data_IF_437971114667
#
_entry.id   IF_437971114667
#
_cell.length_a   1.000
_cell.length_b   1.000
_cell.length_c   1.000
_cell.angle_alpha   90.00
_cell.angle_beta   90.00
_cell.angle_gamma   90.00
#
_symmetry.space_group_name_H-M   'P 1'
#
loop_
_entity.id
_entity.type
_entity.pdbx_description
1 polymer ?
#
# COMPACT_ATOMS: atom_id res chain seq x y z
N UNK A 1 29.01 14.90 39.89
CA UNK A 1 30.48 15.65 39.93
C UNK A 1 31.30 14.63 38.45
N UNK A 2 30.72 15.93 37.33
CA UNK A 2 31.78 16.56 37.26
C UNK A 2 32.86 16.19 36.28
N UNK A 3 33.98 16.19 35.10
CA UNK A 3 33.36 17.37 34.43
C UNK A 3 34.72 16.73 33.59
N UNK A 4 34.99 17.45 31.94
CA UNK A 4 35.63 18.05 30.84
C UNK A 4 34.54 18.25 29.66
N UNK A 5 34.51 18.76 29.20
CA UNK A 5 34.53 19.93 28.58
C UNK A 5 35.32 19.50 27.18
N UNK A 6 33.82 19.54 25.98
CA UNK A 6 33.37 20.90 25.75
C UNK A 6 34.65 21.24 24.64
N UNK A 7 33.94 21.59 23.59
CA UNK A 7 34.34 22.59 22.23
C UNK A 7 35.33 22.08 21.18
N UNK A 8 34.79 21.74 19.45
CA UNK A 8 34.39 22.49 18.63
C UNK A 8 33.53 22.66 18.29
N UNK A 9 32.35 23.35 17.56
CA UNK A 9 31.60 23.41 16.74
C UNK A 9 31.72 24.53 15.71
N UNK A 10 31.00 24.01 14.14
CA UNK A 10 31.14 24.94 13.50
C UNK A 10 32.18 25.81 12.90
N UNK A 11 31.62 25.78 11.54
CA UNK A 11 32.12 26.57 9.92
C UNK A 11 33.87 26.82 10.25
N UNK A 12 34.35 25.93 8.43
CA UNK A 12 34.08 27.20 7.66
C UNK A 12 34.93 26.93 6.63
N UNK A 13 34.31 26.33 5.15
CA UNK A 13 34.74 26.85 3.76
C UNK A 13 36.04 26.40 3.59
N UNK A 14 35.75 26.13 2.37
CA UNK A 14 36.63 26.28 0.65
C UNK A 14 37.12 24.87 0.70
N UNK A 15 36.44 24.02 -0.41
CA UNK A 15 37.12 23.33 -1.41
C UNK A 15 36.11 22.78 -2.72
N UNK A 16 35.35 24.19 -3.18
CA UNK A 16 35.29 24.22 -4.52
C UNK A 16 36.07 24.47 -5.66
N UNK A 17 37.08 23.84 -6.41
CA UNK A 17 37.96 23.80 -7.49
C UNK A 17 37.39 23.58 -8.43
N UNK A 18 36.66 24.33 -9.48
CA UNK A 18 35.92 24.22 -10.81
C UNK A 18 37.57 23.64 -11.70
N UNK A 19 37.06 22.90 -12.36
CA UNK A 19 37.50 22.40 -13.45
C UNK A 19 36.95 23.18 -15.13
N UNK A 20 37.76 24.26 -14.87
CA UNK A 20 37.49 24.59 -16.95
C UNK A 20 38.66 23.91 -17.85
N UNK A 21 38.00 23.07 -18.44
CA UNK A 21 38.83 22.74 -19.71
C UNK A 21 38.66 23.98 -20.48
N UNK A 22 39.37 24.83 -20.46
CA UNK A 22 39.51 25.66 -22.43
C UNK A 22 40.54 24.59 -22.86
N UNK A 23 40.12 24.15 -23.84
CA UNK A 23 41.58 24.06 -24.84
C UNK A 23 40.94 24.79 -26.21
N UNK A 24 42.23 25.22 -26.84
CA UNK A 24 41.97 26.18 -28.25
C UNK A 24 41.75 24.93 -29.73
N UNK A 25 40.70 25.74 -30.63
CA UNK A 25 40.92 25.09 -31.51
C UNK A 25 41.86 25.36 -32.74
N UNK A 26 42.32 24.10 -33.51
CA UNK A 26 42.67 24.65 -34.77
C UNK A 26 42.13 23.11 -35.68
N UNK A 27 41.49 23.86 -36.66
CA UNK A 27 40.77 23.19 -37.92
C UNK A 27 41.66 22.13 -38.49
N UNK A 28 40.47 20.73 -38.74
CA UNK A 28 40.45 19.75 -39.66
C UNK A 28 39.04 18.89 -39.77
N UNK A 29 38.27 19.37 -41.21
CA UNK A 29 37.38 18.60 -41.56
C UNK A 29 37.12 16.81 -41.45
N UNK A 30 35.98 16.32 -40.75
CA UNK A 30 35.74 15.28 -41.24
C UNK A 30 34.20 14.61 -39.98
N UNK A 31 33.35 14.77 -41.32
CA UNK A 31 31.78 14.46 -40.77
C UNK A 31 31.70 12.64 -39.93
N UNK A 32 31.29 13.33 -38.77
CA UNK A 32 30.46 11.69 -38.43
C UNK A 32 29.54 12.35 -36.99
N UNK A 33 27.92 12.12 -37.10
CA UNK A 33 27.54 12.72 -35.82
C UNK A 33 27.37 12.50 -34.80
N UNK A 34 27.61 13.20 -34.16
CA UNK A 34 27.50 13.13 -32.31
C UNK A 34 26.43 13.62 -32.13
N UNK A 35 26.08 12.10 -31.41
CA UNK A 35 24.55 11.63 -30.44
C UNK A 35 24.71 13.28 -29.42
N UNK A 36 23.35 13.74 -29.63
CA UNK A 36 22.97 14.93 -28.41
C UNK A 36 23.15 13.71 -27.14
N UNK A 37 23.87 13.61 -26.12
CA UNK A 37 23.68 13.04 -24.78
C UNK A 37 22.54 14.40 -24.75
N UNK A 38 21.49 13.82 -24.56
CA UNK A 38 20.03 14.81 -23.48
C UNK A 38 20.76 14.84 -22.28
N UNK A 39 20.46 16.44 -21.27
CA UNK A 39 20.69 16.55 -20.20
C UNK A 39 19.55 15.69 -19.61
N UNK A 40 19.59 14.96 -18.53
CA UNK A 40 19.13 14.64 -17.90
C UNK A 40 17.53 15.45 -17.85
N UNK A 41 16.40 14.94 -18.20
CA UNK A 41 15.06 15.36 -18.37
C UNK A 41 15.25 15.85 -16.83
N UNK A 42 14.46 17.13 -16.42
CA UNK A 42 14.05 17.34 -14.92
C UNK A 42 12.59 16.89 -15.14
N UNK A 43 12.10 15.50 -14.43
CA UNK A 43 10.64 14.86 -14.77
C UNK A 43 10.26 16.23 -13.72
N UNK A 44 9.46 17.31 -14.07
CA UNK A 44 8.58 17.83 -13.42
C UNK A 44 7.35 17.06 -13.26
N UNK A 45 6.62 17.42 -12.27
CA UNK A 45 5.93 16.32 -11.68
C UNK A 45 4.04 17.16 -12.63
N UNK A 46 4.40 18.14 -12.99
CA UNK A 46 3.63 18.74 -13.79
C UNK A 46 2.51 18.72 -14.80
N UNK A 47 1.80 18.38 -14.86
CA UNK A 47 0.71 17.56 -15.79
C UNK A 47 -0.77 16.78 -15.58
N UNK A 48 -1.17 16.22 -17.00
CA UNK A 48 -2.92 15.48 -15.97
C UNK A 48 -2.54 14.11 -15.82
N UNK A 49 -2.94 13.32 -14.21
CA UNK A 49 -2.49 12.32 -14.14
C UNK A 49 -4.04 11.66 -14.14
N UNK A 50 -4.00 10.25 -13.51
CA UNK A 50 -5.03 9.31 -13.07
C UNK A 50 -5.06 8.51 -12.12
N UNK A 51 -5.59 8.49 -11.20
CA UNK A 51 -5.42 7.25 -10.20
C UNK A 51 -5.48 5.69 -11.10
N UNK A 52 -3.95 5.07 -10.88
CA UNK A 52 -4.18 3.75 -10.63
C UNK A 52 -4.16 3.05 -9.54
N UNK A 53 -3.92 1.77 -9.76
CA UNK A 53 -4.01 0.96 -8.93
C UNK A 53 -4.80 0.86 -7.58
N UNK A 54 -6.71 1.66 -7.74
CA UNK A 54 -7.61 1.71 -7.13
C UNK A 54 -7.89 0.97 -5.95
N UNK A 55 -7.58 -0.32 -6.13
CA UNK A 55 -8.09 -1.37 -5.12
C UNK A 55 -6.78 -1.19 -4.10
N UNK A 56 -5.75 -1.09 -4.27
CA UNK A 56 -4.59 -0.77 -3.16
C UNK A 56 -5.01 0.28 -2.58
N UNK A 57 -5.06 1.66 -2.47
CA UNK A 57 -5.39 3.07 -2.27
C UNK A 57 -6.72 1.94 -1.59
N UNK A 58 -7.70 1.82 -2.07
CA UNK A 58 -9.22 1.55 -1.30
C UNK A 58 -8.84 0.82 0.35
N UNK A 59 -7.72 -0.52 -0.46
CA UNK A 59 -7.58 -1.03 0.69
C UNK A 59 -6.97 -0.67 2.15
N UNK A 60 -6.15 0.22 2.13
CA UNK A 60 -5.86 0.98 3.14
C UNK A 60 -6.64 1.74 3.68
N UNK A 61 -7.22 2.53 2.85
CA UNK A 61 -8.74 3.33 3.47
C UNK A 61 -10.18 2.57 4.07
N UNK A 62 -10.09 1.48 3.79
CA UNK A 62 -11.33 0.74 4.14
C UNK A 62 -10.77 -0.10 5.29
N UNK A 63 -9.85 -0.90 5.78
CA UNK A 63 -9.00 -1.62 6.01
C UNK A 63 -8.81 -1.27 7.71
N UNK A 64 -8.71 0.37 7.54
CA UNK A 64 -8.24 1.14 8.69
C UNK A 64 -9.14 1.16 9.61
N UNK A 65 -10.39 1.10 9.42
CA UNK A 65 -11.65 1.37 9.79
C UNK A 65 -12.46 0.10 9.96
N UNK A 66 -12.50 -0.67 8.51
CA UNK A 66 -13.57 -2.49 8.82
C UNK A 66 -13.06 -3.30 10.11
N UNK A 67 -13.62 -3.65 10.70
CA UNK A 67 -13.15 -4.63 11.90
C UNK A 67 -13.85 -6.13 10.76
N UNK A 68 -14.58 -6.26 10.25
CA UNK A 68 -14.96 -8.01 9.84
C UNK A 68 -14.84 -8.08 8.43
N UNK A 69 -14.07 -9.39 7.78
CA UNK A 69 -13.53 -9.73 6.72
C UNK A 69 -14.79 -9.31 5.49
N UNK A 70 -15.58 -10.11 5.96
CA UNK A 70 -17.00 -9.49 5.11
C UNK A 70 -17.51 -8.70 4.49
N UNK A 71 -17.27 -7.62 5.32
CA UNK A 71 -17.91 -6.18 4.86
C UNK A 71 -16.73 -5.34 4.43
N UNK A 72 -15.04 -5.81 4.83
CA UNK A 72 -14.42 -4.75 3.71
C UNK A 72 -14.21 -5.80 2.30
N UNK A 73 -14.70 -6.82 2.16
CA UNK A 73 -14.45 -7.37 1.06
C UNK A 73 -15.90 -6.45 0.18
N UNK A 74 -17.09 -6.91 0.63
CA UNK A 74 -18.12 -6.22 -0.18
C UNK A 74 -18.19 -4.67 -0.37
N UNK A 75 -17.43 -4.01 0.64
CA UNK A 75 -16.66 -2.58 0.32
C UNK A 75 -15.88 -2.15 -0.90
N UNK A 76 -14.93 -3.15 -1.22
CA UNK A 76 -14.09 -3.22 -1.31
C UNK A 76 -14.43 -3.31 -2.79
N UNK A 77 -14.90 -4.35 -3.25
CA UNK A 77 -15.76 -4.67 -4.37
C UNK A 77 -16.57 -3.77 -5.04
N UNK A 78 -17.25 -2.88 -4.47
CA UNK A 78 -18.32 -2.08 -4.54
C UNK A 78 -17.49 -0.43 -5.40
N UNK A 79 -16.06 -0.70 -4.73
CA UNK A 79 -15.41 0.54 -4.98
C UNK A 79 -14.35 0.10 -6.03
N UNK A 80 -14.42 -0.83 -6.84
CA UNK A 80 -12.55 -1.20 -8.04
C UNK A 80 -12.59 -0.90 -8.59
N UNK A 81 -14.27 0.38 -9.02
CA UNK A 81 -14.52 1.05 -11.00
C UNK A 81 -14.05 2.22 -10.11
N UNK A 82 -13.98 2.78 -9.31
CA UNK A 82 -13.40 3.90 -8.97
C UNK A 82 -12.22 5.02 -9.67
N UNK A 83 -12.40 6.29 -9.71
CA UNK A 83 -11.67 7.04 -10.76
C UNK A 83 -11.24 8.21 -10.35
N UNK A 84 -10.20 8.38 -9.94
CA UNK A 84 -9.92 10.10 -9.89
C UNK A 84 -9.14 10.39 -10.66
N UNK A 85 -8.95 11.81 -10.59
CA UNK A 85 -7.93 12.67 -11.81
C UNK A 85 -7.06 13.23 -10.84
N UNK A 86 -6.06 13.40 -10.88
CA UNK A 86 -4.87 14.93 -10.53
C UNK A 86 -4.64 15.55 -11.68
N UNK A 87 -4.54 17.18 -11.49
CA UNK A 87 -3.75 17.85 -12.00
C UNK A 87 -2.69 18.66 -11.47
N UNK A 88 -1.39 18.78 -12.35
CA UNK A 88 -0.73 19.81 -11.09
C UNK A 88 -0.40 20.75 -11.97
N UNK A 89 -0.28 21.72 -12.17
CA UNK A 89 0.05 23.00 -13.09
C UNK A 89 0.12 24.10 -11.77
N UNK A 90 1.59 24.65 -12.43
CA UNK A 90 1.99 25.88 -11.24
C UNK A 90 1.84 25.92 -9.67
N UNK A 91 2.26 25.27 -8.96
CA UNK A 91 2.70 24.43 -7.64
C UNK A 91 1.07 24.12 -6.89
N UNK A 92 0.30 24.05 -7.76
CA UNK A 92 -1.22 23.44 -7.63
C UNK A 92 -1.92 22.58 -7.99
N UNK A 93 -2.32 21.66 -6.87
CA UNK A 93 -2.82 20.55 -7.34
C UNK A 93 -3.69 20.44 -7.30
N UNK A 94 -4.69 20.06 -8.15
CA UNK A 94 -6.08 20.01 -8.34
C UNK A 94 -6.45 18.45 -8.42
N UNK A 95 -7.33 17.77 -7.58
CA UNK A 95 -8.08 16.66 -7.30
C UNK A 95 -9.61 16.79 -8.14
N UNK A 96 -10.01 15.41 -8.44
CA UNK A 96 -11.04 15.88 -8.91
C UNK A 96 -11.74 14.34 -9.40
N UNK A 97 -13.39 14.55 -9.15
CA UNK A 97 -13.66 12.94 -9.66
C UNK A 97 -15.05 13.21 -9.54
N UNK A 98 -16.32 12.23 -10.27
CA UNK A 98 -17.60 12.23 -10.36
C UNK A 98 -17.90 10.74 -9.85
N UNK A 99 -18.16 10.72 -8.83
CA UNK A 99 -18.48 9.08 -8.66
C UNK A 99 -19.80 8.50 -8.18
N UNK A 100 -20.43 7.14 -9.00
CA UNK A 100 -21.77 6.87 -8.60
C UNK A 100 -21.78 6.06 -7.11
N UNK A 101 -22.26 6.45 -6.19
CA UNK A 101 -22.50 6.02 -4.67
C UNK A 101 -22.95 4.82 -4.48
N UNK A 102 -23.96 4.54 -5.90
CA UNK A 102 -24.92 3.45 -5.68
C UNK A 102 -24.57 2.00 -5.02
N UNK A 103 -23.88 1.37 -5.37
CA UNK A 103 -23.36 0.33 -5.38
C UNK A 103 -22.65 0.05 -4.49
N UNK A 104 -21.75 1.17 -3.64
CA UNK A 104 -21.54 1.34 -2.16
C UNK A 104 -22.79 1.22 -1.36
N UNK A 105 -23.68 2.18 -1.41
CA UNK A 105 -24.55 2.23 -0.59
C UNK A 105 -25.21 0.65 -0.30
N UNK A 106 -25.78 0.21 -1.47
CA UNK A 106 -26.22 -1.73 -1.43
C UNK A 106 -25.38 -2.64 -0.46
N UNK A 107 -23.82 -2.16 -1.27
CA UNK A 107 -23.13 -2.74 -0.05
C UNK A 107 -22.88 -2.73 1.40
N UNK A 108 -23.02 -1.41 1.58
CA UNK A 108 -22.89 -0.70 3.17
C UNK A 108 -24.22 -1.49 3.85
N UNK A 109 -26.02 -1.29 2.88
CA UNK A 109 -27.05 -1.51 3.32
C UNK A 109 -26.74 -3.03 4.18
N UNK A 110 -26.16 -3.83 3.43
CA UNK A 110 -26.39 -5.35 3.70
C UNK A 110 -25.44 -5.16 5.30
N UNK A 111 -24.65 -4.43 6.08
CA UNK A 111 -24.34 -5.04 7.35
C UNK A 111 -24.66 -3.40 8.43
N UNK A 112 -25.11 -2.20 7.69
CA UNK A 112 -25.46 -1.13 8.03
C UNK A 112 -26.19 -1.22 9.70
N UNK A 113 -26.02 -0.86 10.36
CA UNK A 113 -27.09 -0.71 11.48
C UNK A 113 -28.09 0.29 11.42
N UNK A 114 -27.68 1.30 10.50
CA UNK A 114 -28.73 2.17 9.91
C UNK A 114 -29.50 1.82 9.19
N UNK A 115 -29.45 0.84 8.66
CA UNK A 115 -30.45 0.01 7.79
C UNK A 115 -31.39 -0.56 8.26
N UNK A 116 -31.05 -1.11 9.66
CA UNK A 116 -32.24 -1.99 10.30
C UNK A 116 -33.24 -1.23 10.41
N UNK A 117 -34.35 -2.47 9.54
CA UNK A 117 -35.92 -1.69 9.63
C UNK A 117 -36.13 -0.35 9.04
N UNK A 118 -35.60 -0.70 7.87
CA UNK A 118 -35.73 0.38 6.48
C UNK A 118 -35.72 -0.80 5.57
N UNK A 119 -36.56 -0.55 4.17
CA UNK A 119 -36.22 -0.60 2.94
C UNK A 119 -34.42 -0.01 2.26
N UNK A 120 -34.32 -0.51 1.56
CA UNK A 120 -33.13 -0.44 0.58
C UNK A 120 -33.17 1.17 0.16
N UNK A 121 -34.08 1.40 -0.35
CA UNK A 121 -34.75 2.46 -0.88
C UNK A 121 -35.16 3.72 0.04
N UNK A 122 -35.06 3.40 1.26
CA UNK A 122 -35.29 4.29 2.75
C UNK A 122 -34.30 4.61 3.16
N UNK A 123 -33.21 3.51 2.88
CA UNK A 123 -31.66 3.68 3.34
C UNK A 123 -30.47 4.28 2.19
N UNK A 124 -30.83 4.19 0.89
CA UNK A 124 -30.44 4.76 -0.14
C UNK A 124 -30.58 6.52 0.09
N UNK A 125 -32.23 6.81 0.47
CA UNK A 125 -32.23 8.62 0.99
C UNK A 125 -31.40 8.53 2.02
N UNK A 126 -31.49 8.05 3.09
CA UNK A 126 -30.75 8.52 4.41
C UNK A 126 -28.82 8.22 3.88
N UNK A 127 -28.64 7.55 2.98
CA UNK A 127 -27.37 7.91 2.79
C UNK A 127 -27.00 9.32 2.14
N UNK A 128 -27.76 9.30 0.74
CA UNK A 128 -27.92 10.54 -0.11
C UNK A 128 -27.36 11.97 0.76
N UNK A 129 -28.53 11.78 1.76
CA UNK A 129 -29.22 13.38 2.86
C UNK A 129 -27.80 13.15 3.68
N UNK A 130 -27.05 12.28 3.92
CA UNK A 130 -25.43 11.98 4.47
C UNK A 130 -24.45 12.49 3.85
N UNK A 131 -24.51 12.44 2.29
CA UNK A 131 -23.22 12.35 1.48
C UNK A 131 -23.79 14.11 1.50
N UNK A 132 -24.83 14.68 1.20
CA UNK A 132 -25.12 16.39 0.78
C UNK A 132 -24.99 16.86 2.17
N UNK A 133 -24.88 16.38 3.28
CA UNK A 133 -24.54 17.16 4.47
C UNK A 133 -23.20 17.17 4.60
N UNK A 134 -22.51 16.42 4.49
CA UNK A 134 -20.61 16.18 3.96
C UNK A 134 -20.32 17.24 3.03
N UNK A 135 -20.64 17.54 2.10
CA UNK A 135 -20.73 17.96 1.19
C UNK A 135 -20.64 19.44 1.30
N UNK A 136 -21.67 19.74 2.18
CA UNK A 136 -22.02 21.17 2.84
C UNK A 136 -21.03 21.84 3.99
N UNK A 137 -20.27 20.83 4.45
CA UNK A 137 -19.41 20.97 5.46
C UNK A 137 -17.57 21.50 4.53
N UNK A 138 -17.33 21.08 3.39
CA UNK A 138 -16.33 21.48 2.79
C UNK A 138 -16.63 23.31 1.90
N UNK A 139 -15.65 23.95 2.85
CA UNK A 139 -15.92 25.56 2.41
C UNK A 139 -14.95 25.92 1.59
N UNK A 140 -13.75 25.33 1.28
CA UNK A 140 -12.72 25.66 0.11
C UNK A 140 -12.68 24.66 -1.09
N UNK A 141 -13.83 23.97 -0.72
CA UNK A 141 -13.93 22.51 -2.36
C UNK A 141 -14.95 22.52 -2.88
N UNK A 142 -15.18 22.01 -3.99
CA UNK A 142 -17.09 22.48 -4.67
C UNK A 142 -17.15 20.70 -4.54
N UNK A 143 -17.83 20.25 -3.81
CA UNK A 143 -18.46 19.26 -3.18
C UNK A 143 -19.89 19.06 -3.36
N UNK A 144 -20.40 18.42 -4.15
CA UNK A 144 -21.81 17.74 -4.15
C UNK A 144 -22.75 16.41 -4.23
N UNK A 145 -23.72 16.30 -3.53
CA UNK A 145 -24.47 15.15 -4.23
C UNK A 145 -25.71 15.57 -5.04
N UNK A 146 -25.29 14.57 -5.99
CA UNK A 146 -26.73 14.61 -7.25
C UNK A 146 -27.66 13.55 -6.61
N UNK A 147 -28.85 13.82 -5.89
CA UNK A 147 -29.76 12.85 -5.51
C UNK A 147 -30.48 12.04 -6.63
N UNK A 148 -30.21 12.97 -7.79
CA UNK A 148 -31.18 11.78 -9.08
C UNK A 148 -30.18 11.12 -9.83
N UNK A 149 -29.13 11.28 -9.60
CA UNK A 149 -28.47 10.18 -10.40
C UNK A 149 -27.55 9.41 -9.58
N UNK A 150 -27.30 9.66 -8.27
CA UNK A 150 -26.31 8.94 -7.50
C UNK A 150 -25.42 9.84 -7.38
N UNK A 151 -24.54 10.73 -8.20
CA UNK A 151 -23.31 10.84 -8.16
C UNK A 151 -22.46 11.94 -7.63
N UNK A 152 -21.78 11.70 -6.36
CA UNK A 152 -21.22 12.77 -5.20
C UNK A 152 -19.83 12.90 -6.09
N UNK A 153 -19.94 14.12 -6.64
CA UNK A 153 -18.70 15.49 -7.14
C UNK A 153 -17.86 15.71 -6.16
N UNK A 154 -16.59 15.72 -6.50
CA UNK A 154 -15.45 16.11 -5.15
C UNK A 154 -14.28 17.04 -6.83
N UNK A 155 -13.89 17.75 -6.43
CA UNK A 155 -13.21 19.20 -6.38
C UNK A 155 -12.77 19.30 -5.69
N UNK A 156 -11.24 19.22 -5.23
CA UNK A 156 -10.06 20.04 -4.01
C UNK A 156 -8.85 20.58 -4.75
N UNK A 157 -8.69 21.93 -4.51
CA UNK A 157 -7.70 21.90 -4.43
C UNK A 157 -6.02 22.34 -3.55
N UNK A 158 -5.31 22.05 -4.06
CA UNK A 158 -3.96 22.12 -2.84
C UNK A 158 -2.95 23.00 -3.62
N UNK A 159 -2.08 23.18 -2.79
CA UNK A 159 -0.67 23.96 -2.82
C UNK A 159 0.23 22.63 -3.29
N UNK A 160 1.34 23.31 -3.32
CA UNK A 160 2.76 22.16 -3.80
C UNK A 160 3.76 23.08 -3.48
N UNK A 161 4.48 22.75 -2.48
CA UNK A 161 5.97 23.01 -1.97
C UNK A 161 7.26 21.43 -2.72
N UNK A 162 7.84 22.29 -4.09
CA UNK A 162 8.52 21.51 -4.92
C UNK A 162 9.85 21.16 -4.20
N UNK A 163 10.31 22.33 -3.50
CA UNK A 163 11.49 21.82 -1.88
C UNK A 163 11.43 20.51 -1.29
N UNK A 164 10.14 20.71 -0.88
CA UNK A 164 9.97 19.78 0.22
C UNK A 164 9.34 18.94 -0.06
N UNK A 165 8.86 18.38 -1.29
CA UNK A 165 8.11 17.23 -1.72
C UNK A 165 6.97 17.08 -1.17
N UNK A 166 6.57 17.59 -1.27
CA UNK A 166 4.83 18.08 -0.73
C UNK A 166 3.77 18.47 -1.45
N UNK A 167 2.71 18.24 -0.93
CA UNK A 167 1.19 18.79 -1.22
C UNK A 167 0.36 18.98 -0.53
N UNK A 168 -0.31 20.09 0.06
CA UNK A 168 -0.89 20.48 1.02
C UNK A 168 -2.59 21.12 0.34
N UNK A 169 -3.53 20.39 1.16
CA UNK A 169 -4.73 20.47 1.27
C UNK A 169 -5.59 21.06 2.47
N UNK A 170 -6.12 21.74 2.20
CA UNK A 170 -6.51 23.26 2.92
C UNK A 170 -7.98 22.12 3.96
N UNK A 171 -8.46 21.23 2.99
CA UNK A 171 -9.77 20.39 3.63
C UNK A 171 -9.30 19.17 3.44
N UNK A 172 -9.19 17.33 3.92
CA UNK A 172 -9.20 16.70 3.94
C UNK A 172 -9.79 15.80 2.87
N UNK A 173 -8.67 15.04 1.75
CA UNK A 173 -9.12 14.45 0.79
C UNK A 173 -10.05 13.17 1.23
N UNK A 174 -11.19 13.50 0.38
CA UNK A 174 -12.13 11.94 0.64
C UNK A 174 -13.09 11.72 -0.49
N UNK A 175 -13.28 10.11 -0.88
CA UNK A 175 -14.34 9.54 -1.18
C UNK A 175 -15.16 9.39 -0.90
N UNK A 176 -16.35 10.58 -1.40
CA UNK A 176 -17.34 9.84 -0.60
C UNK A 176 -17.79 10.21 1.18
N UNK A 177 -18.01 9.66 1.83
CA UNK A 177 -18.67 9.87 2.89
C UNK A 177 -18.23 8.96 3.77
N UNK A 178 -17.19 7.98 3.26
CA UNK A 178 -16.39 7.08 3.90
C UNK A 178 -14.92 6.28 3.91
N UNK A 179 -14.76 7.13 2.36
CA UNK A 179 -13.05 6.72 2.78
C UNK A 179 -12.27 8.10 2.90
N UNK A 180 -11.45 7.81 4.19
CA UNK A 180 -10.33 9.13 4.17
C UNK A 180 -9.23 8.57 4.08
N UNK A 181 -8.52 10.09 2.85
CA UNK A 181 -7.38 9.69 3.24
C UNK A 181 -6.61 10.92 3.90
N UNK A 182 -7.06 11.26 5.00
CA UNK A 182 -6.57 12.49 6.07
C UNK A 182 -6.50 11.79 7.47
N UNK A 183 -5.32 12.87 8.24
CA UNK A 183 -5.23 12.57 9.56
C UNK A 183 -5.95 14.11 10.32
N UNK A 184 -6.52 14.24 11.21
CA UNK A 184 -7.19 15.27 11.84
C UNK A 184 -8.51 14.82 12.63
N UNK A 185 -8.66 15.81 13.26
CA UNK A 185 -9.92 16.23 14.73
C UNK A 185 -10.92 15.91 14.09
N UNK A 186 -11.55 15.98 12.55
CA UNK A 186 -12.71 15.61 11.93
C UNK A 186 -12.36 15.43 10.86
N UNK A 187 -12.85 15.06 9.59
CA UNK A 187 -12.72 14.40 8.13
C UNK A 187 -12.23 15.13 7.24
N UNK A 188 -12.28 16.43 7.75
CA UNK A 188 -12.13 17.94 6.96
C UNK A 188 -10.68 18.72 7.64
N UNK A 189 -10.49 17.89 8.48
CA UNK A 189 -8.75 18.75 8.81
C UNK A 189 -7.94 19.15 7.69
N UNK A 190 -6.64 19.94 7.83
CA UNK A 190 -5.85 20.39 6.36
C UNK A 190 -4.89 19.35 6.71
N UNK A 191 -4.37 18.65 5.76
CA UNK A 191 -3.50 17.45 5.95
C UNK A 191 -2.12 17.62 4.46
N UNK A 192 -1.23 17.25 4.84
CA UNK A 192 0.30 17.63 3.88
C UNK A 192 0.83 16.52 3.46
N UNK A 193 0.55 15.86 2.48
CA UNK A 193 1.19 14.55 1.66
C UNK A 193 2.56 15.00 1.32
N UNK A 194 3.52 13.82 1.53
CA UNK A 194 4.70 13.79 0.36
C UNK A 194 4.09 13.04 -0.55
N UNK A 195 5.18 13.81 -1.76
CA UNK A 195 5.14 12.84 -3.13
C UNK A 195 6.51 12.40 -3.34
N UNK A 196 6.39 11.63 -4.31
CA UNK A 196 7.53 11.07 -5.07
C UNK A 196 7.30 10.44 -6.72
N UNK A 197 7.76 10.95 -7.21
CA UNK A 197 8.09 10.45 -9.06
C UNK A 197 8.73 9.24 -8.81
N UNK A 198 8.68 8.03 -9.46
CA UNK A 198 9.16 7.09 -9.74
C UNK A 198 8.86 6.09 -10.66
N UNK A 199 9.58 5.37 -11.33
CA UNK A 199 9.05 5.13 -12.28
C UNK A 199 7.65 5.36 -13.33
N UNK A 200 7.98 6.22 -13.88
CA UNK A 200 6.90 6.73 -14.16
C UNK A 200 5.55 6.97 -13.85
N UNK A 201 5.40 7.08 -12.24
CA UNK A 201 3.88 7.30 -11.34
C UNK A 201 4.66 8.16 -10.64
N UNK A 202 2.95 8.60 -9.82
CA UNK A 202 3.29 9.98 -8.61
C UNK A 202 2.79 9.01 -7.61
N UNK A 203 3.20 9.47 -6.68
CA UNK A 203 3.01 8.52 -5.36
C UNK A 203 2.73 9.84 -4.28
N UNK A 204 1.64 9.62 -3.88
CA UNK A 204 1.54 10.74 -2.72
C UNK A 204 0.78 10.09 -1.49
N UNK A 205 1.40 10.29 -0.51
CA UNK A 205 1.28 9.01 0.70
C UNK A 205 1.80 10.18 2.06
N UNK A 206 0.57 9.71 2.64
CA UNK A 206 0.63 10.33 4.05
C UNK A 206 0.29 9.23 5.31
N UNK A 207 1.05 9.22 5.92
CA UNK A 207 1.61 8.66 6.98
C UNK A 207 1.31 9.41 8.53
N UNK A 208 0.51 8.82 9.45
CA UNK A 208 -0.22 9.19 10.97
C UNK A 208 -0.65 8.15 11.90
N UNK A 209 -1.22 8.54 12.78
CA UNK A 209 -1.85 7.80 13.88
C UNK A 209 -3.03 8.02 14.08
N UNK A 210 -4.39 7.02 13.96
CA UNK A 210 -5.20 7.11 14.35
C UNK A 210 -5.46 7.60 16.03
N UNK A 211 -6.54 8.68 16.25
CA UNK A 211 -6.43 9.31 17.32
C UNK A 211 -6.75 8.41 18.55
N UNK A 212 -8.13 7.48 18.53
CA UNK A 212 -8.24 6.90 18.94
C UNK A 212 -7.43 6.38 20.01
N UNK A 213 -6.95 5.28 19.17
CA UNK A 213 -5.59 4.22 19.49
C UNK A 213 -4.23 4.21 19.51
N UNK A 214 -3.89 5.34 19.32
CA UNK A 214 -2.88 5.58 18.72
C UNK A 214 -2.12 4.87 17.73
N UNK A 215 -2.60 3.73 17.00
CA UNK A 215 -1.87 2.79 15.82
C UNK A 215 -1.84 3.54 14.59
N UNK A 216 -1.12 2.81 14.22
CA UNK A 216 -0.12 3.60 12.75
C UNK A 216 -1.38 3.43 11.86
N UNK A 217 -1.28 4.30 10.72
CA UNK A 217 -2.17 4.10 9.60
C UNK A 217 -1.29 5.26 8.43
N UNK A 218 -1.41 4.77 7.13
CA UNK A 218 -0.70 4.76 6.29
C UNK A 218 -1.71 4.78 4.81
N UNK A 219 -1.46 6.05 3.97
CA UNK A 219 -2.30 6.26 2.84
C UNK A 219 -2.23 6.75 1.98
N UNK A 220 -1.73 6.04 1.01
CA UNK A 220 -0.96 6.16 -0.64
C UNK A 220 -1.58 6.13 -1.68
N UNK A 221 -1.80 7.15 -2.44
CA UNK A 221 -2.69 6.75 -4.11
C UNK A 221 -1.46 7.23 -5.46
N UNK A 222 -1.87 6.20 -6.09
CA UNK A 222 -0.57 6.25 -7.29
C UNK A 222 -1.54 6.41 -8.36
N UNK A 223 -0.39 7.89 -9.35
CA UNK A 223 -1.10 8.56 -10.37
C UNK A 223 -0.13 8.05 -11.18
N UNK A 224 -0.94 7.64 -12.90
CA UNK A 224 -0.17 7.61 -13.63
C UNK A 224 -0.51 8.90 -14.99
N UNK A 225 0.57 9.17 -15.51
CA UNK A 225 -0.07 10.64 -16.28
C UNK A 225 -0.99 9.77 -17.57
N UNK A 226 -1.63 10.76 -17.53
CA UNK A 226 -3.27 10.87 -18.70
C UNK A 226 -2.57 10.39 -20.24
N UNK A 227 -2.60 9.67 -21.10
CA UNK A 227 -1.97 9.34 -22.57
C UNK A 227 -0.81 8.60 -22.29
N UNK A 228 -0.47 8.48 -21.29
CA UNK A 228 0.58 7.51 -21.36
C UNK A 228 0.75 6.21 -21.30
N UNK A 229 0.77 5.80 -22.21
CA UNK A 229 0.77 4.32 -23.23
C UNK A 229 1.86 3.79 -22.86
N UNK A 230 2.65 4.20 -22.40
CA UNK A 230 4.06 3.16 -22.00
C UNK A 230 3.94 1.49 -21.37
N UNK A 231 3.16 0.66 -21.94
CA UNK A 231 2.95 -0.90 -22.09
C UNK A 231 4.86 -0.93 -22.87
N UNK A 232 5.47 -1.26 -21.55
CA UNK A 232 7.24 -1.47 -21.79
C UNK A 232 7.27 -2.98 -22.71
N UNK A 233 7.70 -2.86 -23.13
CA UNK A 233 7.86 -4.28 -23.80
C UNK A 233 8.31 -5.53 -22.61
N UNK A 234 7.77 -6.62 -22.62
CA UNK A 234 7.82 -6.79 -21.37
C UNK A 234 9.54 -8.10 -20.97
N UNK A 235 10.16 -7.91 -20.37
CA UNK A 235 11.59 -8.93 -20.33
C UNK A 235 10.75 -10.13 -19.81
N UNK A 236 12.57 -11.15 -20.49
CA UNK A 236 12.17 -12.45 -20.00
C UNK A 236 11.66 -12.60 -18.67
N UNK A 237 10.86 -13.88 -18.20
CA UNK A 237 10.43 -13.82 -16.86
C UNK A 237 10.99 -14.66 -16.23
N UNK A 238 11.95 -15.16 -17.34
CA UNK A 238 13.29 -16.24 -16.15
C UNK A 238 14.39 -15.46 -15.32
N UNK A 239 14.50 -15.90 -14.42
CA UNK A 239 15.55 -14.37 -13.19
C UNK A 239 14.69 -14.34 -12.29
N UNK A 240 15.20 -13.78 -11.11
CA UNK A 240 15.23 -12.90 -9.95
C UNK A 240 14.12 -12.03 -10.15
N UNK A 241 13.39 -11.76 -9.48
CA UNK A 241 12.31 -10.71 -9.62
C UNK A 241 11.71 -10.21 -8.13
N UNK A 242 12.00 -9.14 -7.43
CA UNK A 242 11.92 -8.18 -6.08
C UNK A 242 10.83 -7.59 -5.70
N UNK A 243 9.90 -7.69 -4.66
CA UNK A 243 8.67 -7.13 -4.58
C UNK A 243 9.09 -5.26 -3.95
N UNK A 244 8.30 -4.85 -5.19
CA UNK A 244 8.43 -3.75 -5.15
C UNK A 244 7.59 -2.62 -4.32
N UNK A 245 6.79 -3.19 -3.62
CA UNK A 245 5.70 -2.90 -2.92
C UNK A 245 4.65 -4.37 -2.28
N UNK A 246 5.09 -4.78 -0.79
CA UNK A 246 4.27 -5.35 -0.52
C UNK A 246 2.88 -5.50 0.52
N UNK A 247 3.18 -4.09 0.75
CA UNK A 247 2.27 -3.51 1.99
C UNK A 247 1.11 -3.47 1.40
N UNK A 248 0.02 -3.81 0.65
CA UNK A 248 -1.10 -3.86 0.12
C UNK A 248 -1.26 -5.45 -0.43
N UNK A 249 0.03 -5.98 -0.29
CA UNK A 249 -0.65 -7.57 -0.03
C UNK A 249 -0.64 -7.54 1.25
N UNK A 250 0.10 -7.38 2.24
CA UNK A 250 -0.08 -7.61 3.59
C UNK A 250 -1.27 -7.23 4.28
N UNK A 251 -1.81 -6.21 3.89
CA UNK A 251 -3.25 -5.29 4.09
C UNK A 251 -4.17 -5.66 3.62
N UNK A 252 -4.68 -6.44 2.20
CA UNK A 252 -5.57 -7.16 2.06
C UNK A 252 -5.66 -8.33 3.11
N UNK A 253 -4.52 -9.06 2.68
CA UNK A 253 -4.63 -10.54 3.48
C UNK A 253 -4.83 -10.36 5.24
N UNK A 254 -4.72 -9.01 5.60
CA UNK A 254 -5.19 -9.18 6.91
C UNK A 254 -6.73 -8.65 7.17
N UNK A 255 -6.80 -7.64 5.94
CA UNK A 255 -8.28 -7.31 6.18
C UNK A 255 -9.53 -8.44 5.61
N UNK A 256 -8.85 -9.61 5.11
CA UNK A 256 -9.54 -10.47 4.83
C UNK A 256 -9.68 -11.79 6.10
N UNK A 257 -8.81 -11.44 6.40
CA UNK A 257 -8.97 -12.28 8.39
C UNK A 257 -10.25 -12.05 9.46
N UNK A 258 -10.71 -12.72 9.62
CA UNK A 258 -11.26 -12.16 11.26
C UNK A 258 -11.01 -12.62 12.55
N UNK A 259 -10.31 -11.45 13.11
CA UNK A 259 -9.75 -11.66 14.00
C UNK A 259 -10.41 -11.71 15.67
N UNK A 260 -10.26 -12.14 16.45
CA UNK A 260 -11.51 -12.43 17.55
C UNK A 260 -11.12 -11.40 18.58
N UNK A 261 -12.28 -10.62 19.40
CA UNK A 261 -12.53 -9.07 19.69
C UNK A 261 -12.20 -7.72 18.99
N UNK A 262 -12.41 -6.62 19.57
CA UNK A 262 -11.82 -6.02 19.38
C UNK A 262 -9.70 -5.53 19.35
N UNK A 263 -9.08 -6.66 18.27
CA UNK A 263 -7.72 -6.98 18.21
C UNK A 263 -7.51 -6.60 16.91
N UNK A 264 -8.54 -6.08 16.21
CA UNK A 264 -7.94 -5.61 14.65
C UNK A 264 -7.03 -4.93 14.49
N UNK A 265 -6.08 -4.54 15.68
CA UNK A 265 -4.72 -3.64 15.53
C UNK A 265 -3.50 -4.12 14.64
N UNK A 266 -3.97 -5.42 14.75
CA UNK A 266 -3.31 -6.06 13.54
C UNK A 266 -3.27 -5.83 12.11
N UNK A 267 -4.09 -5.00 11.93
CA UNK A 267 -4.84 -5.16 10.37
C UNK A 267 -3.66 -4.00 10.23
N UNK A 268 -3.32 -2.93 11.07
CA UNK A 268 -2.63 -1.84 11.01
C UNK A 268 -0.79 -1.90 11.08
N UNK A 269 -0.80 -2.79 12.80
CA UNK A 269 0.58 -2.90 12.75
C UNK A 269 1.45 -3.51 12.06
N UNK A 270 1.26 -4.67 11.38
CA UNK A 270 1.81 -5.99 10.65
C UNK A 270 2.67 -5.05 9.13
N UNK A 271 1.42 -4.43 8.52
CA UNK A 271 1.84 -3.38 7.46
C UNK A 271 2.64 -2.31 7.95
N UNK A 272 2.94 -1.89 8.76
CA UNK A 272 3.35 -0.85 8.93
C UNK A 272 4.85 -1.76 9.36
N UNK A 273 4.96 -2.22 10.69
CA UNK A 273 5.98 -3.05 10.95
C UNK A 273 7.14 -3.69 9.61
N UNK A 274 5.89 -4.29 8.63
CA UNK A 274 6.84 -4.56 7.59
C UNK A 274 6.65 -4.32 6.23
N UNK A 275 6.50 -2.98 6.17
CA UNK A 275 6.72 -2.28 5.13
C UNK A 275 7.96 -2.06 4.19
N UNK A 276 8.77 -2.63 5.12
CA UNK A 276 10.64 -2.67 3.73
C UNK A 276 10.63 -4.26 3.34
N UNK A 277 9.24 -4.89 3.61
CA UNK A 277 9.80 -6.67 3.36
C UNK A 277 9.95 -6.74 1.73
N UNK A 278 10.84 -7.16 1.29
CA UNK A 278 11.24 -7.54 -0.30
C UNK A 278 11.41 -8.94 -0.17
N UNK A 279 10.30 -9.55 -0.24
CA UNK A 279 10.03 -10.90 -0.94
C UNK A 279 10.54 -10.93 -2.52
N UNK A 280 11.22 -12.33 -2.55
CA UNK A 280 12.01 -12.14 -3.99
C UNK A 280 10.72 -13.63 -4.88
N UNK A 281 10.85 -13.63 -5.88
CA UNK A 281 10.46 -14.91 -6.69
C UNK A 281 11.83 -15.38 -7.40
N UNK A 282 12.09 -16.77 -7.40
CA UNK A 282 13.22 -16.76 -8.45
C UNK A 282 12.70 -17.75 -9.39
N UNK A 283 12.72 -17.41 -10.21
CA UNK A 283 12.15 -18.16 -11.53
C UNK A 283 13.12 -18.77 -12.29
N UNK A 284 13.41 -20.04 -12.44
CA UNK A 284 14.07 -21.09 -13.21
C UNK A 284 14.01 -22.48 -13.79
N UNK A 285 13.26 -22.16 -15.47
CA UNK A 285 12.84 -22.96 -16.33
C UNK A 285 11.31 -23.02 -15.89
N UNK A 286 10.74 -23.99 -15.40
CA UNK A 286 9.51 -23.81 -14.98
C UNK A 286 9.37 -23.88 -13.25
N UNK A 287 10.09 -24.12 -12.75
CA UNK A 287 10.49 -24.09 -11.62
C UNK A 287 10.15 -22.53 -10.98
N UNK A 288 9.14 -22.04 -9.54
CA UNK A 288 9.53 -20.91 -8.89
C UNK A 288 9.96 -20.97 -7.67
N UNK A 289 10.47 -20.53 -6.79
CA UNK A 289 10.35 -20.12 -5.56
C UNK A 289 10.05 -18.63 -5.00
N UNK A 290 9.33 -18.98 -3.87
CA UNK A 290 8.95 -17.32 -3.35
C UNK A 290 10.01 -17.58 -1.77
N UNK A 291 10.59 -16.41 -1.88
CA UNK A 291 11.53 -16.23 -0.44
C UNK A 291 11.48 -15.22 -0.09
N UNK A 292 11.56 -14.94 1.72
CA UNK A 292 11.81 -13.87 2.32
C UNK A 292 12.24 -13.79 3.49
N UNK A 293 12.66 -12.65 4.35
CA UNK A 293 13.18 -12.31 5.52
C UNK A 293 12.46 -11.23 6.00
N UNK A 294 11.87 -11.86 7.01
CA UNK A 294 11.35 -10.68 8.09
C UNK A 294 11.72 -10.75 9.55
N UNK A 295 11.48 -9.76 9.76
CA UNK A 295 12.13 -9.19 11.25
C UNK A 295 10.44 -9.09 11.98
N UNK A 296 10.33 -9.78 12.99
CA UNK A 296 9.30 -9.55 13.93
C UNK A 296 9.23 -8.61 15.01
N UNK A 297 10.20 -8.76 15.31
CA UNK A 297 10.64 -7.40 16.30
C UNK A 297 9.83 -6.07 16.25
N UNK A 298 10.15 -4.95 15.99
CA UNK A 298 9.01 -4.28 15.44
C UNK A 298 7.22 -4.43 15.48
N UNK A 299 6.84 -5.39 14.55
CA UNK A 299 5.43 -5.69 15.34
C UNK A 299 5.17 -6.20 15.93
N UNK A 300 5.82 -7.01 16.70
CA UNK A 300 5.82 -7.85 18.25
C UNK A 300 5.75 -6.52 18.99
N UNK A 301 6.57 -5.52 18.92
CA UNK A 301 6.69 -3.74 19.43
C UNK A 301 6.16 -3.33 20.06
N UNK A 302 5.55 -3.01 18.72
CA UNK A 302 4.22 -2.12 18.45
C UNK A 302 2.83 -2.52 18.92
N UNK A 303 2.89 -4.15 19.19
CA UNK A 303 1.51 -4.55 19.55
C UNK A 303 2.00 -4.66 20.85
N UNK A 304 3.00 -5.09 21.28
CA UNK A 304 3.36 -4.39 22.94
C UNK A 304 2.24 -3.04 23.89
N UNK A 305 3.36 -2.78 22.67
CA UNK A 305 3.02 -0.74 22.91
C UNK A 305 1.01 -0.34 23.22
N UNK A 306 0.69 -0.99 21.75
CA UNK A 306 -0.47 -1.12 21.81
C UNK A 306 -1.69 -1.94 23.18
N UNK A 307 -1.16 -2.85 23.61
CA UNK A 307 -1.86 -3.63 24.54
C UNK A 307 -1.01 -2.81 26.01
N UNK A 308 -0.43 -2.02 26.38
CA UNK A 308 0.10 -1.74 27.36
C UNK A 308 -0.68 -0.17 27.05
N UNK A 309 -0.75 0.43 26.02
CA UNK A 309 -2.15 1.76 26.29
C UNK A 309 -3.39 1.47 26.27
N UNK A 310 -3.62 -0.08 26.29
CA UNK A 310 -5.36 -0.47 26.00
C UNK A 310 -5.68 -0.74 27.56
N UNK A 311 -4.80 -1.51 28.17
CA UNK A 311 -4.65 -2.13 29.62
C UNK A 311 -3.41 -2.40 29.93
N UNK A 312 -2.53 -1.05 30.61
CA UNK A 312 -1.21 -1.14 31.47
C UNK A 312 -0.57 -2.49 32.68
N UNK A 313 -2.48 -2.63 33.44
CA UNK A 313 -2.11 -3.64 34.27
C UNK A 313 -2.15 -4.74 33.84
N UNK A 314 -2.64 -5.67 32.61
CA UNK A 314 -2.33 -7.04 31.67
C UNK A 314 -1.15 -7.11 31.28
N UNK A 315 -0.09 -6.26 31.43
CA UNK A 315 1.05 -5.92 30.78
C UNK A 315 2.33 -6.11 31.45
N UNK A 316 2.58 -7.00 32.46
CA UNK A 316 3.54 -7.13 33.56
C UNK A 316 5.08 -7.41 33.05
N UNK A 317 5.01 -7.90 31.80
CA UNK A 317 6.09 -8.40 31.51
C UNK A 317 7.31 -7.02 30.74
N UNK A 318 8.22 -6.64 30.08
CA UNK A 318 8.92 -6.40 29.90
C UNK A 318 8.72 -6.29 28.27
N UNK A 319 8.92 -5.04 27.42
CA UNK A 319 8.73 -4.84 26.12
C UNK A 319 10.17 -5.80 25.43
N UNK A 320 11.30 -6.18 25.81
CA UNK A 320 11.87 -7.39 24.73
C UNK A 320 11.60 -8.51 25.57
N UNK A 321 11.22 -8.65 26.64
CA UNK A 321 10.70 -10.16 27.33
C UNK A 321 9.60 -10.31 26.37
N UNK A 322 8.47 -9.91 26.21
CA UNK A 322 7.33 -9.96 25.06
C UNK A 322 8.00 -10.46 23.76
N UNK A 323 8.67 -9.33 23.10
CA UNK A 323 9.27 -9.69 21.97
C UNK A 323 9.66 -11.03 21.44
N UNK A 324 10.62 -11.32 23.17
CA UNK A 324 11.11 -12.59 23.19
C UNK A 324 10.19 -13.83 23.52
N UNK A 325 9.42 -13.72 23.83
CA UNK A 325 8.51 -14.75 24.69
C UNK A 325 7.46 -14.71 23.23
N UNK A 326 6.84 -13.65 22.17
CA UNK A 326 6.04 -14.25 21.38
C UNK A 326 6.67 -14.53 19.70
N UNK A 327 7.61 -14.52 19.88
CA UNK A 327 8.97 -15.01 18.77
C UNK A 327 8.95 -16.81 19.35
N UNK A 328 10.04 -16.67 20.14
CA UNK A 328 9.46 -18.23 20.58
C UNK A 328 8.50 -19.13 20.75
N UNK A 329 7.21 -18.56 20.82
CA UNK A 329 6.01 -18.65 20.44
C UNK A 329 5.80 -18.96 18.94
N UNK A 330 5.94 -18.14 18.33
CA UNK A 330 5.80 -18.35 16.82
C UNK A 330 6.72 -19.25 16.02
N UNK A 331 7.54 -19.10 16.69
CA UNK A 331 9.05 -20.52 15.96
C UNK A 331 8.10 -21.71 16.57
N UNK A 332 8.29 -22.17 17.67
CA UNK A 332 7.49 -23.39 18.24
C UNK A 332 6.40 -23.91 17.15
N UNK A 333 5.51 -23.22 17.16
CA UNK A 333 3.99 -23.09 16.35
C UNK A 333 4.64 -23.42 14.50
N UNK A 334 5.28 -22.66 14.40
CA UNK A 334 6.03 -23.24 12.82
C UNK A 334 6.52 -24.32 12.80
N UNK A 335 7.73 -24.47 13.59
CA UNK A 335 8.49 -25.38 13.80
C UNK A 335 7.65 -27.15 14.00
N UNK A 336 6.40 -26.75 14.87
CA UNK A 336 5.62 -28.00 14.84
C UNK A 336 4.57 -28.01 13.90
N UNK A 337 4.30 -27.72 13.45
CA UNK A 337 3.47 -27.28 11.65
C UNK A 337 4.08 -27.87 10.61
N UNK A 338 5.40 -27.71 10.58
CA UNK A 338 6.42 -27.71 9.41
C UNK A 338 5.88 -29.27 8.68
N UNK A 339 6.07 -30.22 9.41
CA UNK A 339 5.40 -31.58 8.68
C UNK A 339 4.32 -31.22 7.71
N UNK A 340 3.34 -30.64 8.07
CA UNK A 340 2.03 -29.92 7.36
C UNK A 340 2.38 -29.20 6.25
N UNK A 341 3.51 -28.67 6.17
CA UNK A 341 4.17 -27.74 5.04
C UNK A 341 5.44 -28.48 4.16
N UNK A 342 5.76 -29.26 3.18
CA UNK A 342 7.13 -30.43 3.21
C UNK A 342 7.38 -29.02 1.75
N UNK A 343 7.08 -28.41 1.39
CA UNK A 343 7.57 -27.18 0.72
C UNK A 343 7.55 -25.94 0.95
N UNK A 344 7.89 -25.36 2.42
CA UNK A 344 8.14 -24.43 2.99
C UNK A 344 9.57 -24.60 4.05
N UNK A 345 9.98 -23.87 3.55
CA UNK A 345 11.27 -23.97 5.22
C UNK A 345 11.24 -22.73 5.92
N UNK A 346 12.01 -23.04 7.30
CA UNK A 346 11.99 -21.80 8.17
C UNK A 346 13.22 -21.88 8.70
N UNK A 347 14.44 -20.91 8.70
CA UNK A 347 15.06 -20.64 9.53
C UNK A 347 15.02 -19.52 10.63
N UNK A 348 15.23 -19.75 11.80
CA UNK A 348 15.56 -19.44 13.13
C UNK A 348 16.52 -18.32 13.58
N UNK A 349 16.39 -16.82 13.11
CA UNK A 349 17.55 -16.08 13.89
C UNK A 349 16.82 -15.62 15.37
N UNK A 350 17.33 -16.21 16.18
CA UNK A 350 16.76 -15.73 18.05
C UNK A 350 17.32 -14.59 18.83
N UNK A 351 18.47 -14.54 18.01
CA UNK A 351 19.48 -12.90 18.42
C UNK A 351 18.38 -11.43 17.44
N UNK A 352 18.50 -11.56 16.74
CA UNK A 352 17.74 -10.74 15.74
C UNK A 352 16.39 -10.67 15.73
N UNK A 353 15.20 -11.84 16.29
CA UNK A 353 13.79 -12.52 15.85
C UNK A 353 13.66 -11.68 14.57
N UNK A 354 14.28 -12.44 13.39
CA UNK A 354 14.04 -12.77 12.54
C UNK A 354 13.93 -14.27 12.18
N UNK A 355 13.11 -14.05 10.66
CA UNK A 355 13.00 -15.91 10.39
C UNK A 355 12.77 -15.60 8.58
N UNK A 356 13.78 -16.56 8.40
CA UNK A 356 13.61 -16.42 6.67
C UNK A 356 13.17 -17.72 6.46
N UNK A 357 12.62 -17.52 5.56
CA UNK A 357 11.31 -18.47 4.58
C UNK A 357 11.46 -18.71 2.91
N UNK A 358 11.66 -20.24 2.95
CA UNK A 358 11.76 -20.72 1.21
C UNK A 358 10.29 -21.22 0.77
N UNK A 359 9.43 -20.55 0.23
CA UNK A 359 8.31 -21.68 -0.26
C UNK A 359 8.83 -22.07 -1.66
N UNK A 360 9.12 -22.93 -2.09
CA UNK A 360 9.59 -24.15 -3.32
C UNK A 360 8.23 -25.01 -4.43
N UNK A 361 8.91 -25.18 -5.08
CA UNK A 361 8.37 -26.12 -5.91
C UNK A 361 7.17 -25.37 -6.60
N UNK A 362 6.75 -24.13 -6.96
CA UNK A 362 5.93 -23.62 -7.41
C UNK A 362 6.26 -23.79 -8.80
N UNK A 363 5.32 -23.71 -9.94
CA UNK A 363 5.37 -24.07 -11.64
C UNK A 363 4.61 -23.05 -11.84
N UNK A 364 5.64 -22.86 -13.37
CA UNK A 364 5.02 -21.81 -13.88
C UNK A 364 4.82 -22.47 -15.30
N UNK A 365 3.36 -21.81 -15.85
CA UNK A 365 2.41 -22.29 -16.54
C UNK A 365 2.72 -20.56 -18.18
N UNK A 366 3.49 -20.58 -18.92
CA UNK A 366 3.65 -19.91 -19.99
C UNK A 366 2.19 -19.90 -20.37
N UNK A 367 1.60 -20.29 -21.23
CA UNK A 367 0.74 -20.98 -21.87
C UNK A 367 -0.43 -20.33 -21.42
N UNK A 368 -0.90 -20.28 -19.84
CA UNK A 368 -1.82 -20.03 -18.86
C UNK A 368 -1.42 -18.71 -18.20
N UNK A 369 -0.31 -18.34 -18.50
CA UNK A 369 0.26 -17.23 -16.94
C UNK A 369 -0.16 -17.28 -15.88
N UNK A 370 -0.04 -18.71 -15.79
CA UNK A 370 0.02 -19.06 -14.21
C UNK A 370 1.10 -19.07 -13.29
N UNK A 371 1.21 -18.97 -11.87
CA UNK A 371 2.27 -19.87 -11.27
C UNK A 371 1.10 -20.83 -9.85
N UNK A 372 1.70 -22.24 -10.19
CA UNK A 372 1.25 -23.03 -9.25
C UNK A 372 2.20 -23.47 -8.12
N UNK A 373 1.65 -22.49 -6.75
CA UNK A 373 2.32 -23.29 -5.75
C UNK A 373 1.86 -24.29 -4.76
N UNK A 374 2.17 -25.57 -4.41
CA UNK A 374 1.43 -26.36 -3.30
C UNK A 374 1.49 -26.09 -2.09
N UNK A 375 1.88 -25.07 -1.71
CA UNK A 375 1.29 -23.80 -0.54
C UNK A 375 1.22 -22.43 -0.91
N UNK A 376 0.09 -21.98 -0.22
CA UNK A 376 -0.23 -20.70 -0.37
C UNK A 376 1.27 -19.75 -0.05
N UNK A 377 1.38 -18.76 -0.87
CA UNK A 377 2.43 -17.63 -0.33
C UNK A 377 2.15 -17.07 0.63
N UNK A 378 2.80 -16.96 1.33
CA UNK A 378 2.34 -16.43 2.88
C UNK A 378 3.81 -15.73 3.44
N UNK A 379 3.66 -14.47 4.48
CA UNK A 379 4.55 -14.23 5.91
C UNK A 379 4.01 -15.02 7.06
N UNK A 380 5.01 -15.81 7.21
CA UNK A 380 4.55 -16.28 8.75
C UNK A 380 3.63 -17.30 9.06
N UNK A 381 2.78 -17.68 8.09
CA UNK A 381 1.26 -18.23 8.18
C UNK A 381 0.39 -17.04 8.83
N UNK A 382 0.56 -15.38 9.02
CA UNK A 382 -0.22 -14.25 9.12
C UNK A 382 -0.24 -13.62 8.41
N UNK A 383 0.20 -13.42 7.36
CA UNK A 383 -0.40 -12.77 5.95
C UNK A 383 -0.23 -13.45 5.11
N UNK A 384 -1.10 -13.68 4.34
CA UNK A 384 -1.66 -15.20 3.32
C UNK A 384 -2.28 -14.52 2.00
N UNK A 385 -1.56 -14.93 1.28
CA UNK A 385 -1.84 -14.08 -0.72
C UNK A 385 -2.76 -15.11 -0.75
N UNK A 386 -4.11 -15.42 0.01
CA UNK A 386 -5.01 -16.76 -0.12
C UNK A 386 -6.08 -16.41 0.90
N UNK A 387 -7.59 -16.56 0.24
CA UNK A 387 -8.31 -16.80 1.26
C UNK A 387 -8.68 -18.07 1.83
N UNK A 388 -8.11 -18.74 0.85
CA UNK A 388 -7.80 -20.40 1.28
C UNK A 388 -6.57 -20.86 2.61
N UNK A 389 -6.89 -21.83 3.20
CA UNK A 389 -6.07 -22.64 3.95
C UNK A 389 -4.67 -22.66 3.29
N UNK A 390 -3.40 -22.20 4.23
CA UNK A 390 -1.78 -21.80 3.91
C UNK A 390 -1.21 -23.20 3.25
N UNK A 391 -2.02 -24.38 3.40
CA UNK A 391 -1.67 -26.14 3.25
C UNK A 391 -1.86 -26.49 2.36
N UNK A 392 -3.10 -25.83 0.94
CA UNK A 392 -3.63 -25.94 -0.34
C UNK A 392 -2.99 -25.18 -1.37
N UNK A 393 -2.73 -26.23 -2.42
CA UNK A 393 -2.30 -25.87 -3.76
C UNK A 393 -3.05 -24.40 -4.29
N UNK A 394 -2.45 -23.02 -4.14
CA UNK A 394 -2.73 -22.29 -5.17
C UNK A 394 -2.16 -21.87 -6.02
N UNK A 395 -3.46 -21.02 -7.14
CA UNK A 395 -2.80 -20.79 -8.56
C UNK A 395 -2.92 -19.03 -8.21
N UNK A 396 -1.82 -18.52 -9.10
CA UNK A 396 -1.69 -17.07 -8.95
C UNK A 396 -2.04 -17.15 -11.08
N UNK A 397 -2.52 -15.94 -11.30
CA UNK A 397 -2.28 -15.64 -12.31
C UNK A 397 -0.66 -14.57 -12.55
N UNK A 398 -0.43 -14.72 -13.33
CA UNK A 398 0.60 -13.60 -13.54
C UNK A 398 0.46 -12.32 -14.69
N UNK A 399 0.66 -11.12 -14.92
CA UNK A 399 1.24 -10.09 -16.28
C UNK A 399 2.91 -9.44 -16.02
N UNK A 400 3.16 -9.18 -17.00
CA UNK A 400 4.77 -8.59 -17.36
C UNK A 400 4.43 -7.46 -17.67
N UNK A 401 4.39 -6.49 -17.15
CA UNK A 401 4.44 -4.87 -17.82
C UNK A 401 6.11 -4.41 -17.81
N UNK A 402 6.58 -4.23 -19.04
CA UNK A 402 7.93 -4.15 -18.66
C UNK A 402 9.14 -4.89 -17.93
N UNK A 403 9.53 -4.24 -16.93
CA UNK A 403 10.26 -4.97 -16.04
C UNK A 403 9.84 -5.56 -14.86
N UNK A 404 8.42 -5.24 -14.55
CA UNK A 404 7.19 -5.40 -13.53
C UNK A 404 6.36 -6.23 -13.72
N UNK A 405 6.64 -7.16 -12.90
CA UNK A 405 5.67 -8.85 -12.69
C UNK A 405 5.09 -8.64 -11.69
N UNK A 406 3.37 -8.92 -11.97
CA UNK A 406 2.07 -8.57 -11.10
C UNK A 406 1.73 -10.55 -10.78
N UNK A 407 2.04 -10.66 -9.74
CA UNK A 407 0.88 -11.49 -9.52
C UNK A 407 -0.78 -11.34 -8.81
N UNK A 408 -1.19 -11.81 -9.13
CA UNK A 408 -3.14 -11.58 -8.94
C UNK A 408 -3.58 -12.92 -8.40
N UNK A 409 -4.58 -13.23 -7.59
CA UNK A 409 -5.35 -13.93 -7.26
C UNK A 409 -6.56 -13.68 -7.12
N UNK A 410 -7.72 -13.89 -7.93
CA UNK A 410 -9.18 -13.87 -7.60
C UNK A 410 -9.91 -15.05 -7.14
N UNK A 411 -10.42 -15.07 -5.69
CA UNK A 411 -10.73 -16.00 -5.40
C UNK A 411 -12.70 -16.12 -4.81
N UNK A 412 -13.35 -16.75 -5.13
CA UNK A 412 -14.96 -16.67 -4.66
C UNK A 412 -14.98 -17.31 -3.57
N UNK A 413 -15.31 -16.77 -2.24
CA UNK A 413 -16.08 -16.89 -1.07
C UNK A 413 -17.62 -17.60 -1.48
N UNK A 414 -17.66 -18.86 -2.02
CA UNK A 414 -19.35 -19.50 -1.85
C UNK A 414 -20.37 -19.15 -1.52
N UNK A 415 -19.72 -19.24 0.13
CA UNK A 415 -20.72 -19.42 1.37
C UNK A 415 -20.91 -17.44 1.56
N UNK A 416 -20.64 -16.41 1.26
CA UNK A 416 -20.88 -15.30 1.40
C UNK A 416 -21.25 -14.61 -0.28
N UNK A 417 -21.00 -14.97 -1.15
CA UNK A 417 -21.19 -14.71 -2.44
C UNK A 417 -20.46 -13.49 -2.61
N UNK A 418 -19.20 -13.67 -2.06
CA UNK A 418 -17.86 -12.50 -2.19
C UNK A 418 -17.15 -12.64 -3.04
N UNK A 419 -16.42 -11.92 -3.87
CA UNK A 419 -15.30 -12.26 -4.87
C UNK A 419 -14.24 -11.49 -3.70
N UNK A 420 -13.05 -11.88 -3.95
CA UNK A 420 -11.76 -11.47 -3.23
C UNK A 420 -10.12 -11.42 -3.90
N UNK A 421 -9.70 -10.64 -4.35
CA UNK A 421 -8.57 -10.10 -4.97
C UNK A 421 -7.64 -9.83 -3.64
N UNK A 422 -6.58 -10.18 -4.25
CA UNK A 422 -5.11 -9.85 -3.61
C UNK A 422 -3.91 -10.08 -4.82
N UNK A 423 -3.26 -9.34 -5.13
CA UNK A 423 -2.04 -8.92 -5.86
C UNK A 423 -0.70 -8.13 -4.93
N UNK A 424 0.46 -8.71 -5.55
CA UNK A 424 1.79 -8.26 -5.46
C UNK A 424 2.69 -7.92 -6.53
N UNK A 425 3.27 -6.97 -6.56
CA UNK A 425 4.05 -6.68 -7.75
C UNK A 425 5.91 -6.68 -6.82
N UNK A 426 6.30 -6.94 -7.97
CA UNK A 426 7.54 -7.74 -8.45
C UNK A 426 8.34 -7.10 -9.37
N UNK A 427 9.89 -5.97 -9.12
CA UNK A 427 10.51 -5.69 -10.09
C UNK A 427 11.67 -6.59 -10.87
N UNK A 428 12.14 -7.01 -11.97
CA UNK A 428 13.49 -7.57 -12.17
C UNK A 428 14.79 -7.02 -11.70
N UNK A 429 15.16 -8.11 -11.09
CA UNK A 429 16.57 -7.68 -10.59
C UNK A 429 17.71 -8.04 -12.32
N UNK A 430 18.51 -6.58 -12.33
CA UNK A 430 19.68 -7.16 -12.80
C UNK A 430 20.52 -7.75 -12.87
N UNK A 431 21.06 -8.70 -13.82
CA UNK A 431 22.10 -9.91 -14.04
C UNK A 431 23.42 -8.90 -13.56
#
# INVERSE_FOLDING_TARGET
>A
MIRHYKKLFLAFVALCSVFVLASCSTEQSNSQGAAQTEAPKVETIDGEWELVNTVDALSESIGAYTLYALNFGRLLESVKDFKMDLKIENDTATIKYDYNIDNFIKAFYTFSTDAKGKTEEEFKKLQYDGHESLAADFKKYKVSMNKDTGVFSYEATGSIDQDAKTMTFDEGISVANSFFFSFGENRISPNTYHYELKDDMLYVTIDGKAKKNNLPVHYELHFKRKGSTTQKEPVPIEGKWQAIDFRPALERSLAYKDFKNDDSAMKLIYPEAWKDIKPTLNITGTSVEFDYTVSLADGFGMFYDYLKQKDGSKVTQTKDEYIKNQFIRLSTTLQSGAKDFPNTTYEFDKDNATIHSVLKNGKLDTTNQTIVFPEAINIVHLAIMSIGPVEKETTYKYSIDGDILTLTIEQRDGKNNLNTVMSAKFKKVAE
#
